data_IF_894055051863
#
_entry.id   IF_894055051863
#
_cell.length_a   1.000
_cell.length_b   1.000
_cell.length_c   1.000
_cell.angle_alpha   90.00
_cell.angle_beta   90.00
_cell.angle_gamma   90.00
#
_symmetry.space_group_name_H-M   'P 1'
#
loop_
_entity.id
_entity.type
_entity.pdbx_description
1 polymer ?
#
# COMPACT_ATOMS: atom_id res chain seq x y z
N UNK A 1 2.18 -5.86 -11.86
CA UNK A 1 3.63 -5.24 -10.97
C UNK A 1 3.38 -5.40 -9.88
N UNK A 2 4.65 -6.37 -8.99
CA UNK A 2 3.96 -7.42 -7.71
C UNK A 2 3.77 -6.57 -6.53
N UNK A 3 4.37 -5.22 -6.43
CA UNK A 3 3.46 -4.58 -5.07
C UNK A 3 1.72 -4.25 -5.70
N UNK A 4 1.33 -3.99 -6.29
CA UNK A 4 -0.04 -3.71 -6.72
C UNK A 4 -1.11 -4.92 -6.47
N UNK A 5 -0.36 -6.15 -6.71
CA UNK A 5 -1.17 -7.42 -6.93
C UNK A 5 -0.83 -8.07 -5.72
N UNK A 6 -0.07 -7.28 -4.59
CA UNK A 6 0.22 -7.86 -2.88
C UNK A 6 -0.41 -6.94 -2.22
N UNK A 7 -1.48 -5.99 -2.39
CA UNK A 7 -2.24 -5.43 -2.05
C UNK A 7 -4.03 -5.82 -1.98
N UNK A 8 -4.08 -5.95 -0.64
CA UNK A 8 -5.54 -6.32 -0.12
C UNK A 8 -6.84 -5.67 -0.05
N UNK A 9 -7.81 -6.05 0.06
CA UNK A 9 -8.84 -4.97 0.63
C UNK A 9 -8.89 -4.42 2.77
N UNK A 10 -8.11 -5.47 3.04
CA UNK A 10 -6.94 -4.91 3.64
C UNK A 10 -5.90 -4.17 4.12
N UNK A 11 -5.98 -3.14 4.50
CA UNK A 11 -4.50 -2.47 4.65
C UNK A 11 -3.30 -2.63 5.00
N UNK A 12 -2.50 -2.83 4.45
CA UNK A 12 -1.43 -3.14 4.58
C UNK A 12 0.05 -2.65 5.12
N UNK A 13 0.62 -2.26 5.46
CA UNK A 13 1.88 -1.49 5.84
C UNK A 13 2.90 -1.55 4.80
N UNK A 14 3.66 -0.68 4.47
CA UNK A 14 5.10 -0.83 3.59
C UNK A 14 5.97 -1.84 4.21
N UNK A 15 6.03 -2.23 5.24
CA UNK A 15 6.76 -3.49 6.11
C UNK A 15 6.01 -4.78 5.14
N UNK A 16 4.81 -5.49 5.41
CA UNK A 16 4.08 -6.02 5.52
C UNK A 16 3.97 -6.15 3.75
N UNK A 17 4.19 -5.56 2.98
CA UNK A 17 3.82 -5.38 1.30
C UNK A 17 5.57 -6.28 1.33
N UNK A 18 6.85 -5.47 1.70
CA UNK A 18 8.02 -5.61 1.61
C UNK A 18 8.32 -7.61 1.70
N UNK A 19 7.94 -7.63 2.78
CA UNK A 19 7.73 -9.12 3.20
C UNK A 19 6.82 -9.96 1.93
N UNK A 20 5.98 -9.50 1.20
CA UNK A 20 5.14 -9.93 0.62
C UNK A 20 5.83 -10.20 -0.88
N UNK A 21 6.62 -9.33 -0.97
CA UNK A 21 7.48 -9.00 -2.08
C UNK A 21 9.02 -9.58 -2.62
N UNK A 22 8.99 -9.91 -1.43
CA UNK A 22 11.03 -10.10 -1.08
C UNK A 22 11.17 -8.88 -1.69
N UNK A 23 10.89 -7.63 -1.82
CA UNK A 23 11.59 -6.22 -1.99
C UNK A 23 12.02 -5.27 -0.88
N UNK A 24 12.97 -4.79 -1.10
CA UNK A 24 13.54 -4.19 0.01
C UNK A 24 12.27 -2.68 0.46
N UNK A 25 11.75 -2.07 1.60
CA UNK A 25 10.76 -1.34 2.40
C UNK A 25 10.68 -0.10 0.73
N UNK A 26 11.94 0.44 0.78
CA UNK A 26 12.70 1.43 -0.16
C UNK A 26 11.89 1.40 -1.52
N UNK A 27 11.90 0.08 -2.25
CA UNK A 27 11.32 0.22 -3.41
C UNK A 27 9.80 -0.17 -3.44
N UNK A 28 9.58 -0.54 -1.89
CA UNK A 28 7.60 -0.82 -1.86
C UNK A 28 7.16 0.79 -1.42
N UNK A 29 7.63 1.81 -1.21
CA UNK A 29 7.51 2.95 -0.86
C UNK A 29 7.68 4.01 -1.96
N UNK A 30 8.54 3.47 -2.53
CA UNK A 30 8.62 4.12 -3.95
C UNK A 30 7.34 3.75 -4.86
N UNK A 31 7.10 2.76 -4.97
CA UNK A 31 6.18 2.08 -5.92
C UNK A 31 4.77 2.75 -5.50
N UNK A 32 4.68 2.22 -3.52
CA UNK A 32 3.42 2.69 -3.21
C UNK A 32 2.59 4.70 -4.05
N UNK A 33 4.25 4.97 -3.61
CA UNK A 33 4.15 6.80 -4.33
C UNK A 33 3.27 7.09 -5.81
N UNK A 34 3.95 6.15 -6.50
CA UNK A 34 3.76 5.98 -8.05
C UNK A 34 2.30 5.51 -8.16
N UNK A 35 2.04 4.57 -7.36
CA UNK A 35 0.58 3.68 -7.63
C UNK A 35 -0.58 4.53 -7.19
N UNK A 36 -0.39 5.41 -6.06
CA UNK A 36 -1.18 7.15 -4.90
C UNK A 36 -0.89 7.85 -6.12
N UNK A 37 0.09 8.30 -6.78
CA UNK A 37 -0.17 9.41 -7.73
C UNK A 37 -1.36 8.75 -8.92
N UNK A 38 -1.32 7.67 -9.27
CA UNK A 38 -1.93 7.11 -10.50
C UNK A 38 -3.48 7.04 -10.08
N UNK A 39 -3.58 7.09 -8.70
CA UNK A 39 -5.09 7.17 -7.85
C UNK A 39 -5.28 5.20 -7.34
N UNK A 40 -4.16 4.64 -8.28
CA UNK A 40 -4.83 2.63 -7.70
C UNK A 40 -4.85 2.43 -6.12
N UNK A 41 -4.24 3.21 -5.51
CA UNK A 41 -4.05 3.11 -4.09
C UNK A 41 -4.06 4.12 -3.37
N UNK A 42 -4.71 3.37 -2.40
CA UNK A 42 -5.21 4.39 -1.01
C UNK A 42 -4.30 4.40 0.32
N UNK A 43 -4.14 5.27 0.87
CA UNK A 43 -3.35 4.91 2.01
C UNK A 43 -4.50 5.50 3.10
N UNK A 44 -4.10 4.90 4.38
CA UNK A 44 -5.19 5.00 5.30
C UNK A 44 -4.46 4.69 6.90
N UNK A 45 -5.55 5.29 7.44
CA UNK A 45 -4.61 5.56 9.16
C UNK A 45 -5.15 4.29 9.39
N UNK A 46 -4.31 4.10 10.62
CA UNK A 46 -5.47 2.97 11.44
C UNK A 46 -6.03 3.31 12.49
N UNK A 47 -7.67 3.37 12.63
CA UNK A 47 -8.41 3.93 14.09
C UNK A 47 -7.23 3.54 15.11
N UNK A 48 -6.65 4.41 15.77
CA UNK A 48 -5.72 3.88 17.29
C UNK A 48 -5.01 4.66 17.35
N UNK A 49 -4.04 3.91 16.05
CA UNK A 49 -2.47 4.45 16.09
C UNK A 49 -2.53 5.56 14.61
N UNK A 50 -2.72 6.99 14.55
CA UNK A 50 -2.30 7.67 13.38
C UNK A 50 -0.72 7.79 12.99
N UNK A 51 0.07 7.28 13.54
CA UNK A 51 1.51 7.07 13.33
C UNK A 51 1.71 5.90 11.88
N UNK A 52 0.56 5.06 11.89
CA UNK A 52 0.64 3.77 11.53
C UNK A 52 0.04 3.87 10.41
N UNK A 53 0.14 3.79 9.04
CA UNK A 53 -0.04 4.13 7.62
C UNK A 53 -0.06 2.77 7.09
N UNK A 54 -1.47 2.61 6.97
CA UNK A 54 -1.98 1.48 5.87
C UNK A 54 -1.84 1.52 4.19
N UNK A 55 -1.92 0.82 3.57
CA UNK A 55 -1.78 1.05 2.27
C UNK A 55 -3.30 -0.24 1.14
N UNK A 56 -3.79 0.25 0.66
CA UNK A 56 -4.96 -0.85 0.57
C UNK A 56 -5.05 -0.23 -1.42
N UNK A 57 -5.71 -1.34 -2.15
CA UNK A 57 -6.87 -1.09 -3.74
C UNK A 57 -7.04 0.01 -3.15
N UNK A 58 -7.43 1.11 -4.10
CA UNK A 58 -8.69 2.42 -4.24
C UNK A 58 -9.86 1.40 -4.74
N UNK A 59 -10.86 1.85 -4.12
CA UNK A 59 -11.99 1.07 -4.70
C UNK A 59 -12.30 1.71 -5.97
N UNK A 60 -12.15 1.02 -6.99
CA UNK A 60 -13.25 1.42 -8.21
C UNK A 60 -14.40 1.86 -8.14
N UNK A 61 -14.71 2.93 -7.89
CA UNK A 61 -16.25 3.67 -7.59
C UNK A 61 -16.30 3.20 -9.10
N UNK A 62 -17.17 2.24 -9.79
CA UNK A 62 -17.86 1.98 -10.96
C UNK A 62 -19.50 2.73 -10.36
#
# INVERSE_FOLDING_TARGET
>A
MRVFESLSERPLSSKEIARLTSLSERTVRYALRILKQKGLVEEVFFLGDTRRRGYRRAGINQ
#
